data_IF_895340941073
#
_entry.id   IF_895340941073
#
_cell.length_a   1.000
_cell.length_b   1.000
_cell.length_c   1.000
_cell.angle_alpha   90.00
_cell.angle_beta   90.00
_cell.angle_gamma   90.00
#
_symmetry.space_group_name_H-M   'P 1'
#
loop_
_entity.id
_entity.type
_entity.pdbx_description
1 polymer ?
#
# COMPACT_ATOMS: atom_id res chain seq x y z
N UNK A 1 12.80 3.22 2.36
CA UNK A 1 12.13 2.28 1.63
C UNK A 1 12.31 1.49 0.95
N UNK A 2 13.67 1.40 0.01
CA UNK A 2 13.65 -0.17 -0.34
C UNK A 2 14.25 -1.41 0.59
N UNK A 3 14.57 -0.99 1.85
CA UNK A 3 15.09 -1.72 3.24
C UNK A 3 13.29 -2.46 3.01
N UNK A 4 12.63 -1.53 3.56
CA UNK A 4 11.33 -1.83 3.75
C UNK A 4 10.52 -2.74 2.55
N UNK A 5 10.42 -2.65 1.26
CA UNK A 5 10.20 -3.38 0.18
C UNK A 5 10.55 -4.51 0.06
N UNK A 6 12.30 -4.14 0.36
CA UNK A 6 12.68 -5.78 0.56
C UNK A 6 12.29 -6.87 1.94
N UNK A 7 12.57 -6.20 3.08
CA UNK A 7 11.63 -6.61 4.05
C UNK A 7 10.23 -7.39 4.09
N UNK A 8 9.47 -6.65 3.83
CA UNK A 8 8.18 -6.89 3.39
C UNK A 8 7.47 -7.53 2.12
N UNK A 9 8.24 -7.20 0.94
CA UNK A 9 7.64 -7.53 -0.48
C UNK A 9 8.38 -8.68 -0.98
N UNK A 10 9.57 -9.02 -0.29
CA UNK A 10 10.85 -9.70 -0.82
C UNK A 10 11.16 -9.25 -2.32
N UNK A 11 11.05 -7.27 -2.65
CA UNK A 11 11.52 -6.58 -3.75
C UNK A 11 12.76 -5.67 -3.19
N UNK A 12 13.92 -6.03 -3.90
CA UNK A 12 14.58 -5.19 -3.50
C UNK A 12 14.96 -3.79 -4.70
N UNK A 13 13.92 -2.83 -4.19
CA UNK A 13 13.76 -1.50 -5.71
C UNK A 13 13.62 -0.77 -4.13
N UNK A 14 13.33 0.42 -4.72
CA UNK A 14 12.60 1.31 -3.96
C UNK A 14 11.33 1.36 -4.27
N UNK A 15 10.54 1.59 -3.81
CA UNK A 15 8.83 2.60 -4.08
C UNK A 15 8.71 3.83 -3.73
N UNK A 16 7.15 4.22 -4.33
CA UNK A 16 6.70 5.46 -3.84
C UNK A 16 6.18 5.36 -2.06
N UNK A 17 5.54 4.28 -2.57
CA UNK A 17 4.24 4.28 -1.14
C UNK A 17 4.12 2.18 -0.86
N UNK A 18 3.37 1.85 0.26
CA UNK A 18 3.55 0.57 0.69
C UNK A 18 1.94 0.61 1.59
N UNK A 19 1.15 -0.79 1.28
CA UNK A 19 0.11 -0.74 2.05
C UNK A 19 -0.05 -1.90 2.82
N UNK A 20 -0.49 -1.98 4.03
CA UNK A 20 -0.59 -3.46 5.36
C UNK A 20 -1.53 -3.51 5.36
N UNK A 21 -1.98 -4.34 4.74
CA UNK A 21 -4.09 -4.49 5.26
C UNK A 21 -4.03 -4.90 6.48
N UNK A 22 -4.55 -5.16 7.60
CA UNK A 22 -5.02 -5.42 8.87
C UNK A 22 -5.68 -7.08 8.75
N UNK A 23 -6.28 -7.74 7.65
CA UNK A 23 -6.85 -9.01 7.30
C UNK A 23 -5.99 -9.80 8.78
N UNK A 24 -6.62 -10.14 9.51
CA UNK A 24 -6.66 -11.19 10.35
C UNK A 24 -6.81 -12.92 9.91
N UNK A 25 -7.58 -12.97 8.46
CA UNK A 25 -8.11 -14.03 7.93
C UNK A 25 -6.98 -14.53 6.95
N UNK A 26 -5.70 -13.88 6.79
CA UNK A 26 -5.11 -14.40 5.11
C UNK A 26 -3.83 -14.73 5.38
N UNK A 27 -3.47 -15.16 6.43
CA UNK A 27 -2.41 -16.18 6.45
C UNK A 27 -2.30 -17.65 5.94
N UNK A 28 -3.91 -17.93 5.41
CA UNK A 28 -3.89 -18.91 4.53
C UNK A 28 -3.93 -18.83 3.24
N UNK A 29 -3.92 -18.07 2.68
CA UNK A 29 -3.73 -17.90 1.38
C UNK A 29 -2.51 -17.37 0.60
N UNK A 30 -1.48 -16.99 1.40
CA UNK A 30 -0.12 -16.73 0.86
C UNK A 30 0.34 -18.60 0.42
N UNK A 31 -0.02 -19.76 -0.40
CA UNK A 31 0.08 -20.54 -0.90
C UNK A 31 0.91 -20.16 -1.85
N UNK A 32 1.86 -19.34 -2.24
CA UNK A 32 2.87 -19.56 -3.01
C UNK A 32 3.43 -20.19 -3.20
N UNK A 33 3.86 -21.41 -4.51
CA UNK A 33 4.75 -22.34 -4.90
C UNK A 33 5.86 -21.97 -4.43
N UNK A 34 6.60 -22.01 -3.28
CA UNK A 34 8.09 -22.05 -3.12
C UNK A 34 8.56 -23.36 -2.91
N UNK A 35 9.67 -23.75 -3.74
CA UNK A 35 9.90 -25.17 -3.48
C UNK A 35 11.01 -25.86 -2.37
N UNK A 36 10.91 -26.27 -1.43
CA UNK A 36 10.81 -26.94 -0.45
C UNK A 36 12.45 -27.03 0.37
N UNK A 37 13.24 -25.51 0.05
CA UNK A 37 14.72 -25.58 0.47
C UNK A 37 15.22 -24.53 0.90
N UNK A 38 14.00 -23.70 1.21
CA UNK A 38 15.05 -22.11 1.86
C UNK A 38 13.29 -21.17 2.40
N UNK A 39 13.59 -22.11 3.41
CA UNK A 39 13.11 -21.19 4.56
C UNK A 39 13.65 -19.61 4.84
N UNK A 40 13.79 -18.88 4.39
CA UNK A 40 13.77 -17.39 5.37
C UNK A 40 12.37 -17.00 5.54
N UNK A 41 12.66 -17.12 6.84
CA UNK A 41 11.75 -17.41 7.87
C UNK A 41 11.28 -15.47 7.75
N UNK A 42 9.76 -15.66 7.00
CA UNK A 42 9.50 -14.20 7.15
C UNK A 42 9.59 -13.33 8.55
N UNK A 43 9.65 -11.97 8.50
CA UNK A 43 10.02 -11.66 10.62
C UNK A 43 8.62 -11.24 10.77
N UNK A 44 8.45 -12.62 11.53
CA UNK A 44 6.77 -13.02 12.74
C UNK A 44 6.65 -11.61 13.40
N UNK A 45 7.21 -10.45 13.46
CA UNK A 45 7.22 -9.14 14.07
C UNK A 45 6.33 -8.18 13.22
N UNK A 46 5.34 -7.72 13.34
CA UNK A 46 4.70 -6.51 12.85
C UNK A 46 5.63 -5.45 13.13
N UNK A 47 5.28 -4.91 12.07
CA UNK A 47 6.17 -3.49 12.38
C UNK A 47 5.96 -2.76 13.59
N UNK A 48 7.04 -2.12 14.41
CA UNK A 48 6.60 -1.51 15.62
C UNK A 48 5.94 -0.69 15.82
N UNK A 49 4.88 0.11 14.40
CA UNK A 49 4.25 0.93 15.22
C UNK A 49 2.30 -0.10 14.89
N UNK A 50 2.45 -1.17 14.67
CA UNK A 50 2.01 -1.87 14.83
C UNK A 50 1.54 -1.89 16.28
N UNK A 51 0.08 -1.24 16.57
CA UNK A 51 -0.96 -1.21 17.86
C UNK A 51 -1.36 -2.27 17.94
N UNK A 52 -0.64 -3.25 19.26
CA UNK A 52 -1.58 -4.14 19.27
C UNK A 52 -2.81 -3.88 20.88
N UNK A 53 -3.98 -4.20 19.90
CA UNK A 53 -5.53 -4.49 20.58
C UNK A 53 -6.40 -5.66 20.25
N UNK A 54 -5.91 -6.21 20.72
CA UNK A 54 -6.97 -7.75 21.22
C UNK A 54 -8.14 -6.60 22.26
N UNK A 55 -9.32 -6.46 21.64
CA UNK A 55 -10.52 -5.75 21.84
C UNK A 55 -11.44 -5.21 21.39
N UNK A 56 -12.54 -5.99 20.98
CA UNK A 56 -14.27 -6.01 20.86
C UNK A 56 -14.51 -3.89 20.47
N UNK A 57 -14.46 -4.18 19.20
CA UNK A 57 -15.22 -2.55 19.24
C UNK A 57 -15.29 -2.64 17.67
N UNK A 58 -16.54 -1.90 17.10
CA UNK A 58 -16.76 -1.42 15.41
C UNK A 58 -16.55 -0.52 15.37
N UNK A 59 -14.87 -0.61 15.10
CA UNK A 59 -13.53 0.10 14.94
C UNK A 59 -12.58 -0.57 13.74
N UNK A 60 -13.12 -1.45 12.87
CA UNK A 60 -12.28 -1.95 11.99
C UNK A 60 -10.99 -1.21 11.15
N UNK A 61 -10.07 -1.45 11.87
CA UNK A 61 -8.55 -0.56 11.08
C UNK A 61 -8.55 -1.04 9.93
N UNK A 62 -8.38 -0.69 8.84
CA UNK A 62 -8.14 -0.60 7.60
C UNK A 62 -6.65 -0.98 7.40
N UNK A 63 -5.54 -0.74 8.23
CA UNK A 63 -4.45 -0.65 7.86
C UNK A 63 -3.53 0.40 7.99
N UNK A 64 -2.32 0.39 7.35
CA UNK A 64 -1.22 1.33 7.23
C UNK A 64 -0.96 1.77 6.19
N UNK A 65 -0.64 3.08 5.83
CA UNK A 65 0.18 3.34 4.69
C UNK A 65 1.54 4.02 4.98
N UNK A 66 2.27 3.83 3.91
CA UNK A 66 3.75 4.03 4.48
C UNK A 66 4.29 4.75 3.11
N UNK A 67 4.08 6.48 3.16
CA UNK A 67 4.35 7.19 1.86
C UNK A 67 6.28 7.68 2.23
N UNK A 68 7.04 7.60 1.39
CA UNK A 68 8.44 8.27 1.05
C UNK A 68 7.91 9.57 0.71
N UNK A 69 8.48 10.88 1.33
CA UNK A 69 8.27 12.08 1.26
C UNK A 69 9.29 12.43 0.24
N UNK A 70 10.55 12.51 0.05
CA UNK A 70 11.53 12.60 -0.44
C UNK A 70 10.80 12.10 -2.16
N UNK A 71 10.22 10.58 -2.29
CA UNK A 71 10.33 10.45 -3.39
C UNK A 71 9.45 10.68 -4.07
N UNK A 72 8.33 11.03 -3.07
CA UNK A 72 6.54 11.82 -3.86
C UNK A 72 7.25 13.25 -4.45
N UNK A 73 8.13 13.82 -3.46
CA UNK A 73 8.69 15.20 -3.86
C UNK A 73 9.41 15.04 -5.32
N UNK A 74 10.16 14.23 -5.41
CA UNK A 74 10.81 13.86 -6.83
C UNK A 74 10.15 13.69 -7.98
N UNK A 75 9.04 12.84 -7.95
CA UNK A 75 8.01 12.38 -8.43
C UNK A 75 7.11 13.41 -8.97
N UNK A 76 6.67 14.28 -8.15
CA UNK A 76 5.97 15.60 -8.51
C UNK A 76 6.71 16.44 -9.49
N UNK A 77 8.05 16.55 -8.95
CA UNK A 77 9.00 17.37 -10.00
C UNK A 77 8.79 17.07 -11.38
N UNK A 78 9.48 15.57 -11.41
CA UNK A 78 9.36 14.75 -13.03
C UNK A 78 8.15 15.03 -13.60
N UNK A 79 7.16 14.58 -13.00
CA UNK A 79 5.75 15.27 -13.48
C UNK A 79 5.11 16.49 -13.72
N UNK A 80 5.93 17.64 -12.86
CA UNK A 80 5.48 18.92 -13.54
C UNK A 80 3.88 19.27 -12.69
N UNK A 81 3.88 18.17 -11.44
CA UNK A 81 2.75 18.73 -10.55
C UNK A 81 3.20 19.11 -8.90
N UNK A 82 2.11 20.23 -8.76
CA UNK A 82 1.74 20.18 -6.92
C UNK A 82 2.52 19.26 -6.37
N UNK A 83 3.27 19.52 -5.46
CA UNK A 83 3.96 18.15 -4.20
C UNK A 83 2.51 17.52 -3.74
N UNK A 84 1.85 18.79 -3.41
CA UNK A 84 0.61 17.98 -2.55
C UNK A 84 -0.37 16.99 -3.44
N UNK A 85 -0.28 17.19 -4.46
CA UNK A 85 -1.50 16.54 -5.60
C UNK A 85 -0.48 15.36 -5.84
N UNK A 86 0.29 15.21 -5.77
CA UNK A 86 1.18 14.08 -5.70
C UNK A 86 1.41 13.35 -4.51
N UNK A 87 1.11 13.42 -3.49
CA UNK A 87 1.21 13.21 -2.17
C UNK A 87 -0.30 12.75 -2.07
N UNK A 88 -1.19 13.16 -2.36
CA UNK A 88 -2.81 13.09 -2.31
C UNK A 88 -2.90 11.65 -3.40
N UNK A 89 -1.89 11.71 -4.42
CA UNK A 89 -2.45 10.64 -5.55
C UNK A 89 -2.19 9.46 -5.09
N UNK A 90 -0.73 9.38 -3.85
CA UNK A 90 0.16 8.22 -3.20
C UNK A 90 -1.12 7.87 -2.13
N UNK A 91 -1.32 8.94 -1.08
CA UNK A 91 -2.57 8.30 0.14
C UNK A 91 -3.28 7.70 -0.71
N UNK A 92 -4.45 8.15 -1.95
CA UNK A 92 -5.54 7.62 -2.32
C UNK A 92 -5.31 6.22 -3.46
N UNK A 93 -4.25 6.12 -3.75
CA UNK A 93 -3.77 4.61 -4.21
C UNK A 93 -3.24 3.66 -3.13
N UNK A 94 -2.46 3.95 -2.18
CA UNK A 94 -2.35 3.02 -0.96
C UNK A 94 -4.18 2.97 -0.10
N UNK A 95 -4.62 3.94 0.12
CA UNK A 95 -5.52 3.78 0.44
C UNK A 95 -7.08 2.42 -0.47
N UNK A 96 -6.66 2.58 -1.67
CA UNK A 96 -7.44 1.55 -2.62
C UNK A 96 -6.89 0.31 -2.37
N UNK A 97 -5.21 -0.14 -2.42
CA UNK A 97 -4.95 -0.95 -2.00
C UNK A 97 -5.48 -1.65 -0.48
N UNK A 98 -5.64 -0.97 0.19
CA UNK A 98 -6.67 -1.23 1.45
C UNK A 98 -7.81 -1.72 1.53
N UNK A 99 -8.17 -1.15 0.20
CA UNK A 99 -9.80 -1.65 0.19
C UNK A 99 -9.68 -2.58 -1.12
N UNK A 100 -8.78 -3.26 -1.08
CA UNK A 100 -9.16 -4.66 -2.09
C UNK A 100 -8.57 -4.31 -3.49
N UNK A 101 -8.46 -3.29 -4.02
CA UNK A 101 -8.11 -2.86 -4.98
C UNK A 101 -6.93 -2.91 -5.82
N UNK A 102 -6.41 -3.96 -6.55
CA UNK A 102 -5.13 -4.49 -7.66
C UNK A 102 -5.22 -4.15 -8.75
N UNK A 103 -4.05 -3.36 -8.60
CA UNK A 103 -3.94 -2.86 -10.77
C UNK A 103 -2.93 -4.15 -11.03
N UNK A 104 -2.05 -5.15 -10.58
CA UNK A 104 -1.07 -5.64 -11.11
C UNK A 104 -1.93 -7.09 -11.78
N UNK A 105 -3.42 -7.39 -11.10
CA UNK A 105 -4.07 -8.20 -11.40
C UNK A 105 -4.13 -8.57 -13.38
N UNK A 106 -4.41 -7.37 -13.90
CA UNK A 106 -4.92 -7.67 -14.75
C UNK A 106 -5.52 -6.13 -15.56
N UNK A 107 -5.23 -6.22 -16.53
CA UNK A 107 -5.86 -4.78 -17.64
C UNK A 107 -7.29 -4.25 -17.03
N UNK A 108 -8.13 -5.06 -16.58
CA UNK A 108 -9.70 -4.56 -16.22
C UNK A 108 -9.94 -4.17 -14.73
N UNK A 109 -8.86 -4.91 -13.83
CA UNK A 109 -8.62 -4.12 -12.48
C UNK A 109 -7.82 -3.07 -12.64
N UNK A 110 -6.81 -2.96 -13.35
CA UNK A 110 -5.91 -1.85 -13.46
C UNK A 110 -6.88 -0.44 -14.07
N UNK A 111 -7.57 -0.38 -14.85
CA UNK A 111 -8.83 0.54 -15.54
C UNK A 111 -9.90 0.49 -14.24
N UNK A 112 -10.13 -0.35 -13.38
CA UNK A 112 -11.22 0.07 -12.12
C UNK A 112 -10.70 0.84 -11.42
N UNK A 113 -9.24 0.50 -11.11
CA UNK A 113 -8.51 1.03 -9.81
C UNK A 113 -8.18 2.56 -10.53
N UNK A 114 -7.37 2.90 -11.16
CA UNK A 114 -7.39 4.31 -12.51
C UNK A 114 -8.23 5.02 -12.24
N UNK A 115 -9.93 4.81 -12.75
CA UNK A 115 -10.82 5.03 -13.12
C UNK A 115 -10.82 5.59 -11.33
N UNK A 116 -11.21 4.46 -10.20
CA UNK A 116 -11.33 5.01 -8.82
C UNK A 116 -10.46 6.39 -8.13
N UNK A 117 -9.15 6.14 -8.39
CA UNK A 117 -8.16 7.11 -8.10
C UNK A 117 -8.24 8.36 -8.90
N UNK A 118 -8.72 8.84 -10.08
CA UNK A 118 -9.51 10.06 -10.55
C UNK A 118 -10.62 10.52 -10.07
N UNK A 119 -11.25 9.54 -9.56
CA UNK A 119 -13.09 10.13 -9.22
C UNK A 119 -12.47 10.61 -7.31
N UNK A 120 -11.87 10.17 -6.89
CA UNK A 120 -11.24 10.20 -5.09
C UNK A 120 -10.18 11.48 -5.58
N UNK A 121 -9.64 11.74 -6.42
CA UNK A 121 -8.53 12.69 -6.36
C UNK A 121 -9.36 13.98 -6.66
N UNK A 122 -10.61 13.72 -7.66
CA UNK A 122 -11.61 15.18 -8.13
C UNK A 122 -12.48 15.57 -6.72
N UNK A 123 -12.80 14.53 -6.05
CA UNK A 123 -13.95 15.00 -5.43
C UNK A 123 -13.18 15.34 -3.45
N UNK A 124 -11.94 14.85 -3.53
CA UNK A 124 -11.15 15.95 -2.37
C UNK A 124 -10.60 17.54 -2.95
N UNK A 125 -10.06 17.38 -4.12
CA UNK A 125 -9.95 18.86 -4.73
C UNK A 125 -11.34 19.44 -4.89
N UNK A 126 -12.59 19.22 -4.87
CA UNK A 126 -13.56 20.04 -4.47
C UNK A 126 -13.72 20.71 -3.55
N UNK A 127 -13.44 19.76 -2.46
CA UNK A 127 -13.87 20.54 -1.39
C UNK A 127 -12.77 21.01 -0.22
N UNK A 128 -11.15 21.10 -0.73
CA UNK A 128 -10.10 22.34 -0.39
C UNK A 128 -10.14 23.11 -0.95
#
# INVERSE_FOLDING_TARGET
MRSFNLLYRGIDRATDVLSFSQDISDTTKMKINLPASETAEHPKVPPPWRGGDNGEGENSILGDIVVCVPFAQQQAYDLEVPFYDELLRLMIHGLLHLLGYDHEVNKAQKKKMEKKEKELFDAVKTVA
#
